data_IF_615156446477
#
_entry.id   IF_615156446477
#
_cell.length_a   1.000
_cell.length_b   1.000
_cell.length_c   1.000
_cell.angle_alpha   90.00
_cell.angle_beta   90.00
_cell.angle_gamma   90.00
#
_symmetry.space_group_name_H-M   'P 1'
#
loop_
_entity.id
_entity.type
_entity.pdbx_description
1 polymer ?
#
# COMPACT_ATOMS: atom_id res chain seq x y z
N UNK A 1 -0.50 21.42 -19.47
CA UNK A 1 -0.56 21.67 -18.06
C UNK A 1 -1.47 20.13 -17.10
N UNK A 2 -0.97 19.99 -16.47
CA UNK A 2 -1.81 18.53 -15.79
C UNK A 2 -2.98 19.52 -15.22
N UNK A 3 -3.95 18.42 -15.18
CA UNK A 3 -5.42 18.77 -15.10
C UNK A 3 -5.53 18.04 -13.76
N UNK A 4 -6.60 18.69 -13.22
CA UNK A 4 -6.84 18.16 -11.51
C UNK A 4 -6.82 16.66 -11.23
N UNK A 5 -7.02 15.93 -12.45
CA UNK A 5 -7.49 14.99 -12.31
C UNK A 5 -5.94 13.84 -12.20
N UNK A 6 -5.02 14.16 -12.99
CA UNK A 6 -4.05 13.83 -12.75
C UNK A 6 -2.87 14.00 -11.22
N UNK A 7 -3.17 14.97 -10.73
CA UNK A 7 -3.29 15.50 -9.35
C UNK A 7 -3.82 14.69 -8.25
N UNK A 8 -4.48 14.37 -8.96
CA UNK A 8 -5.82 12.98 -7.77
C UNK A 8 -5.15 12.12 -7.79
N UNK A 9 -4.88 11.38 -9.19
CA UNK A 9 -4.46 10.26 -9.23
C UNK A 9 -2.77 10.34 -9.00
N UNK A 10 -1.71 10.87 -9.03
CA UNK A 10 -1.10 11.36 -8.56
C UNK A 10 -0.74 10.85 -6.94
N UNK A 11 -1.50 11.78 -5.89
CA UNK A 11 -1.66 11.38 -4.86
C UNK A 11 -2.08 10.11 -4.27
N UNK A 12 -3.10 9.99 -4.97
CA UNK A 12 -3.46 8.29 -4.45
C UNK A 12 -2.69 7.27 -4.62
N UNK A 13 -1.39 7.42 -5.77
CA UNK A 13 -0.68 6.57 -5.68
C UNK A 13 0.55 6.86 -4.81
N UNK A 14 1.00 8.14 -4.72
CA UNK A 14 2.04 8.35 -3.45
C UNK A 14 1.34 7.93 -2.03
N UNK A 15 0.12 7.71 -1.52
CA UNK A 15 -0.32 7.24 -1.15
C UNK A 15 -0.54 5.88 -0.65
N UNK A 16 -0.83 5.05 -1.62
CA UNK A 16 -0.65 3.90 -1.76
C UNK A 16 0.24 3.35 -1.41
N UNK A 17 1.70 3.48 -1.93
CA UNK A 17 2.83 3.28 -2.31
C UNK A 17 3.33 3.81 -0.69
N UNK A 18 2.98 4.60 0.28
CA UNK A 18 3.55 4.78 1.51
C UNK A 18 2.98 3.42 2.23
N UNK A 19 1.15 3.98 2.19
CA UNK A 19 1.05 2.23 2.89
C UNK A 19 1.75 1.02 2.62
N UNK A 20 2.01 0.61 1.33
CA UNK A 20 2.79 -0.52 1.00
C UNK A 20 4.03 -0.81 2.04
N UNK A 21 4.39 0.80 1.87
CA UNK A 21 6.17 0.59 2.62
C UNK A 21 6.24 0.25 3.98
N UNK A 22 5.06 1.09 4.65
CA UNK A 22 4.65 1.24 5.79
C UNK A 22 4.51 -0.05 6.38
N UNK A 23 3.56 -1.06 5.76
CA UNK A 23 3.03 -2.54 5.64
C UNK A 23 4.33 -3.35 5.85
N UNK A 24 5.33 -3.21 5.17
CA UNK A 24 6.52 -3.92 4.90
C UNK A 24 7.34 -3.36 5.86
N UNK A 25 7.60 -2.59 6.49
CA UNK A 25 8.46 -2.11 7.48
C UNK A 25 7.74 -2.52 8.66
N UNK A 26 6.23 -2.46 9.20
CA UNK A 26 6.08 -3.08 9.86
C UNK A 26 6.55 -4.75 9.88
N UNK A 27 6.20 -5.29 8.54
CA UNK A 27 5.81 -6.59 8.98
C UNK A 27 7.34 -7.27 9.25
N UNK A 28 8.33 -6.47 8.48
CA UNK A 28 9.53 -6.88 8.30
C UNK A 28 10.20 -7.04 9.97
N UNK A 29 10.01 -5.97 10.61
CA UNK A 29 10.10 -6.03 12.59
C UNK A 29 9.67 -7.35 12.75
N UNK A 30 8.37 -7.37 12.65
CA UNK A 30 7.67 -8.64 13.75
C UNK A 30 8.70 -9.98 13.07
N UNK A 31 8.50 -10.20 11.81
CA UNK A 31 9.70 -11.16 10.89
C UNK A 31 11.46 -11.16 11.99
N UNK A 32 11.67 -10.04 11.77
CA UNK A 32 13.22 -10.73 12.25
C UNK A 32 13.36 -10.66 13.31
N UNK A 33 12.86 -9.69 14.12
CA UNK A 33 12.79 -9.32 15.79
C UNK A 33 11.72 -9.93 16.04
N UNK A 34 10.92 -10.64 16.55
CA UNK A 34 10.00 -10.79 17.23
C UNK A 34 10.24 -10.83 18.59
N UNK A 35 11.27 -11.17 18.92
CA UNK A 35 11.42 -11.14 20.69
C UNK A 35 11.57 -9.67 21.06
N UNK A 36 12.23 -8.63 19.92
CA UNK A 36 12.69 -7.07 20.54
C UNK A 36 11.14 -6.61 20.33
N UNK A 37 10.08 -7.01 20.14
CA UNK A 37 8.72 -6.57 20.38
C UNK A 37 8.63 -6.56 21.60
N UNK A 38 8.77 -8.00 22.57
CA UNK A 38 8.65 -8.71 23.83
C UNK A 38 8.18 -9.44 23.66
N UNK A 39 7.03 -9.73 24.55
CA UNK A 39 5.93 -10.85 24.83
C UNK A 39 4.87 -10.54 24.43
N UNK A 40 4.23 -9.74 23.29
CA UNK A 40 3.36 -9.38 23.02
C UNK A 40 2.45 -10.54 22.36
N UNK A 41 1.55 -11.02 23.22
CA UNK A 41 1.03 -12.04 22.44
C UNK A 41 0.47 -11.58 21.12
N UNK A 42 -0.05 -10.54 20.59
CA UNK A 42 -0.58 -10.01 19.63
C UNK A 42 0.51 -10.06 18.64
N UNK A 43 1.50 -10.64 18.11
CA UNK A 43 2.70 -10.56 17.12
C UNK A 43 2.28 -11.29 15.90
N UNK A 44 1.17 -12.50 15.99
CA UNK A 44 0.69 -12.41 14.84
C UNK A 44 -0.33 -11.53 14.23
N UNK A 45 -0.95 -11.30 15.33
CA UNK A 45 -2.34 -10.37 14.60
C UNK A 45 -1.82 -9.32 13.93
N UNK A 46 -1.07 -8.16 14.72
CA UNK A 46 -0.34 -7.32 14.29
C UNK A 46 0.59 -7.87 13.12
N UNK A 47 0.93 -8.73 12.55
CA UNK A 47 1.73 -8.89 11.03
C UNK A 47 0.58 -8.96 10.16
N UNK A 48 0.04 -10.02 10.75
CA UNK A 48 -1.60 -10.57 9.51
C UNK A 48 -2.44 -8.70 9.61
N UNK A 49 -2.09 -7.95 10.01
CA UNK A 49 -2.65 -6.88 9.73
C UNK A 49 -1.83 -5.79 8.59
N UNK A 50 -0.57 -5.77 9.23
CA UNK A 50 0.70 -5.33 7.79
C UNK A 50 0.63 -5.92 6.63
N UNK A 51 0.26 -6.94 6.81
CA UNK A 51 -0.17 -8.36 5.70
C UNK A 51 -1.22 -7.79 4.71
N UNK A 52 -2.16 -7.25 5.48
CA UNK A 52 -3.28 -6.78 4.91
C UNK A 52 -3.25 -5.73 3.84
N UNK A 53 -2.75 -4.70 5.14
CA UNK A 53 -1.90 -3.17 4.43
C UNK A 53 -1.45 -3.50 3.42
N UNK A 54 -0.17 -4.06 3.07
CA UNK A 54 0.47 -4.49 1.83
C UNK A 54 -0.28 -4.81 0.53
N UNK A 55 -1.18 -5.96 1.47
CA UNK A 55 -2.10 -6.60 0.35
C UNK A 55 -2.77 -5.49 -0.73
N UNK A 56 -3.59 -4.97 0.14
CA UNK A 56 -4.64 -3.75 -0.28
C UNK A 56 -4.17 -2.51 -0.73
N UNK A 57 -2.35 -2.18 -0.56
CA UNK A 57 -2.17 -1.00 -1.28
C UNK A 57 -1.89 -1.56 -2.17
N UNK A 58 -1.40 -2.81 -2.92
CA UNK A 58 -0.96 -3.34 -4.22
C UNK A 58 -2.40 -3.64 -5.08
N UNK A 59 -2.96 -4.32 -4.01
CA UNK A 59 -4.41 -4.12 -5.18
C UNK A 59 -4.69 -2.86 -5.29
N UNK A 60 -4.93 -2.02 -4.35
CA UNK A 60 -5.27 -0.70 -5.03
C UNK A 60 -4.12 0.12 -6.41
N UNK A 61 -3.32 0.20 -5.99
CA UNK A 61 -2.31 0.28 -7.50
C UNK A 61 -2.48 -0.20 -8.46
N UNK A 62 -2.75 -1.58 -8.34
CA UNK A 62 -2.80 -2.55 -9.87
C UNK A 62 -4.37 -1.57 -10.46
N UNK A 63 -5.14 -1.63 -9.33
CA UNK A 63 -6.78 -0.81 -9.79
C UNK A 63 -6.49 0.44 -9.97
N UNK A 64 -5.95 1.42 -9.23
CA UNK A 64 -4.86 2.72 -10.12
C UNK A 64 -4.45 2.90 -11.47
N UNK A 65 -3.93 1.74 -11.80
CA UNK A 65 -2.95 1.68 -13.42
C UNK A 65 -3.90 0.89 -14.33
N UNK A 66 -4.70 0.10 -14.04
CA UNK A 66 -6.33 0.20 -14.62
C UNK A 66 -7.33 1.00 -15.45
N UNK A 67 -7.42 1.66 -14.29
CA UNK A 67 -8.23 3.09 -14.08
C UNK A 67 -7.62 4.11 -15.41
N UNK A 68 -5.97 4.45 -14.92
CA UNK A 68 -5.36 5.66 -15.78
C UNK A 68 -5.24 4.57 -17.26
N UNK A 69 -4.80 3.18 -17.41
CA UNK A 69 -4.76 3.09 -19.10
C UNK A 69 -6.09 2.69 -19.64
N UNK A 70 -7.03 2.55 -18.44
CA UNK A 70 -8.74 2.91 -19.09
C UNK A 70 -9.39 4.38 -19.43
N UNK A 71 -8.58 5.13 -18.89
CA UNK A 71 -8.80 6.60 -19.10
C UNK A 71 -7.97 6.69 -20.38
N UNK A 72 -6.81 6.65 -20.99
CA UNK A 72 -6.00 7.22 -21.38
C UNK A 72 -6.28 6.82 -23.12
N UNK A 73 -6.99 5.37 -23.03
CA UNK A 73 -7.53 4.28 -24.09
C UNK A 73 -8.94 5.64 -24.45
N UNK A 74 -9.50 6.05 -23.72
CA UNK A 74 -11.15 6.52 -24.10
C UNK A 74 -10.92 8.05 -24.73
N UNK A 75 -9.36 8.21 -24.16
CA UNK A 75 -9.17 9.73 -24.99
C UNK A 75 -8.97 9.94 -26.29
N UNK A 76 -8.71 8.50 -26.98
CA UNK A 76 -8.39 8.68 -28.33
C UNK A 76 -10.00 8.30 -29.04
#
# INVERSE_FOLDING_TARGET
MESNNNLILSALKAKLEAERLEGLATLDIYIRNPTGIGEHPQVVEEAYNALKKIDGAESGLSTLTQITTTTEKQKE
#
